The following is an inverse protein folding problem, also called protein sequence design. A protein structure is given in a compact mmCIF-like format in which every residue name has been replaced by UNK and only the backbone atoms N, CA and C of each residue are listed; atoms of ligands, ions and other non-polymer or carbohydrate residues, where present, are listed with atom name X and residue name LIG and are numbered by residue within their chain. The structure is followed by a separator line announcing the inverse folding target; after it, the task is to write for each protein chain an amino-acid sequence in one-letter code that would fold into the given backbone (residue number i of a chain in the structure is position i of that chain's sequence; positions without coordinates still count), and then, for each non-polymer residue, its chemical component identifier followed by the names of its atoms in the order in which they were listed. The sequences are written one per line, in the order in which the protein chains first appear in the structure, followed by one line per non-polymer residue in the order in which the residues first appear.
data_IF_688914282201
#
_entry.id   IF_688914282201
#
_cell.length_a   1.000
_cell.length_b   1.000
_cell.length_c   1.000
_cell.angle_alpha   90.00
_cell.angle_beta   90.00
_cell.angle_gamma   90.00
#
_symmetry.space_group_name_H-M   'P 1'
#
loop_
_entity.id
_entity.type
_entity.pdbx_description
1 polymer ?
#
# COMPACT_ATOMS: atom_id res chain seq x y z
N UNK A 1 -30.39 -57.75 -52.28
CA UNK A 1 -31.09 -57.32 -50.86
C UNK A 1 -29.77 -58.52 -50.24
N UNK A 2 -29.46 -57.35 -48.85
CA UNK A 2 -28.98 -58.04 -47.76
C UNK A 2 -27.70 -58.32 -48.16
N UNK A 3 -26.47 -58.48 -47.23
CA UNK A 3 -26.62 -58.07 -45.57
C UNK A 3 -24.70 -58.53 -45.22
N UNK A 4 -23.83 -57.11 -44.64
CA UNK A 4 -23.07 -57.01 -44.12
C UNK A 4 -22.30 -58.10 -43.81
N UNK A 5 -21.01 -57.94 -42.99
CA UNK A 5 -19.90 -57.86 -42.23
C UNK A 5 -19.46 -58.92 -41.62
N UNK A 6 -18.38 -59.25 -41.56
CA UNK A 6 -17.30 -59.11 -40.30
C UNK A 6 -15.75 -58.77 -40.46
N UNK A 7 -15.15 -57.63 -40.41
CA UNK A 7 -14.37 -57.71 -39.14
C UNK A 7 -12.48 -58.40 -39.59
N UNK A 8 -11.82 -57.92 -40.34
CA UNK A 8 -10.78 -57.29 -39.00
C UNK A 8 -9.73 -56.26 -39.61
N UNK A 9 -9.47 -55.54 -38.34
CA UNK A 9 -8.07 -54.86 -37.87
C UNK A 9 -7.20 -54.60 -38.88
N UNK A 10 -7.12 -53.22 -39.38
CA UNK A 10 -5.85 -52.67 -39.39
C UNK A 10 -6.00 -50.97 -38.56
N UNK A 11 -5.43 -51.07 -37.48
CA UNK A 11 -5.34 -49.98 -36.50
C UNK A 11 -3.77 -49.86 -36.12
N UNK A 12 -2.78 -49.24 -36.84
CA UNK A 12 -1.74 -48.83 -36.20
C UNK A 12 -1.10 -47.68 -37.52
N UNK A 13 -1.36 -46.88 -37.69
CA UNK A 13 -0.48 -45.84 -38.22
C UNK A 13 -1.03 -44.80 -38.40
N UNK A 14 -1.06 -44.04 -37.25
CA UNK A 14 -2.28 -42.34 -37.21
C UNK A 14 -2.15 -41.44 -36.43
N UNK A 15 -0.91 -41.94 -35.32
CA UNK A 15 -0.80 -41.48 -34.44
C UNK A 15 0.29 -41.31 -33.94
N UNK A 16 1.25 -40.41 -34.67
CA UNK A 16 2.38 -40.25 -34.79
C UNK A 16 2.59 -38.22 -35.22
N UNK A 17 1.28 -37.38 -35.35
CA UNK A 17 1.87 -36.31 -36.21
C UNK A 17 0.78 -35.38 -35.66
N UNK A 18 0.23 -35.21 -34.57
CA UNK A 18 -0.97 -33.93 -34.13
C UNK A 18 -0.59 -33.31 -33.27
N UNK A 19 0.28 -34.01 -32.69
CA UNK A 19 0.95 -33.27 -31.61
C UNK A 19 1.69 -31.62 -31.42
N UNK A 20 2.58 -31.67 -32.39
CA UNK A 20 3.72 -30.20 -33.06
C UNK A 20 2.50 -28.76 -32.92
N UNK A 21 1.32 -28.91 -33.36
CA UNK A 21 0.76 -27.35 -33.56
C UNK A 21 0.26 -26.40 -32.65
N UNK A 22 0.63 -26.88 -31.09
CA UNK A 22 0.50 -26.02 -30.18
C UNK A 22 1.41 -25.18 -29.48
N UNK A 23 2.46 -25.59 -30.04
CA UNK A 23 3.44 -24.62 -29.44
C UNK A 23 3.80 -22.99 -30.88
N UNK A 24 2.44 -22.52 -30.23
CA UNK A 24 2.48 -21.48 -30.46
C UNK A 24 3.48 -20.40 -30.16
N UNK A 25 4.16 -19.61 -30.83
CA UNK A 25 5.91 -19.05 -30.78
C UNK A 25 5.03 -17.28 -29.78
N UNK A 26 5.64 -18.14 -28.17
CA UNK A 26 4.95 -16.88 -27.03
C UNK A 26 5.26 -15.51 -27.40
N UNK A 27 4.98 -14.95 -27.81
CA UNK A 27 5.37 -13.15 -27.65
C UNK A 27 6.21 -12.59 -28.61
N UNK A 28 6.34 -13.00 -30.09
CA UNK A 28 7.49 -11.85 -30.26
C UNK A 28 6.74 -11.16 -31.33
N UNK A 29 5.38 -11.01 -31.62
CA UNK A 29 5.10 -9.64 -32.39
C UNK A 29 5.53 -8.44 -31.74
N UNK A 30 6.66 -7.77 -32.91
CA UNK A 30 6.53 -6.37 -32.32
C UNK A 30 5.10 -5.39 -32.06
N UNK A 31 5.26 -4.60 -30.94
CA UNK A 31 4.58 -4.24 -30.91
C UNK A 31 3.49 -3.14 -31.98
N UNK A 32 2.23 -3.08 -32.36
CA UNK A 32 2.16 -2.71 -33.63
C UNK A 32 2.09 -1.05 -33.55
N UNK A 33 1.93 -0.31 -33.85
CA UNK A 33 2.19 1.27 -33.70
C UNK A 33 0.61 1.73 -33.64
N UNK A 34 -0.24 1.00 -33.73
CA UNK A 34 -1.69 1.41 -32.89
C UNK A 34 -1.67 1.15 -31.37
N UNK A 35 -0.89 -0.15 -30.90
CA UNK A 35 -0.58 -0.37 -29.54
C UNK A 35 0.32 0.37 -29.39
N UNK A 36 1.33 0.73 -29.55
CA UNK A 36 2.79 1.68 -29.16
C UNK A 36 1.01 3.15 -28.70
N UNK A 37 0.50 3.53 -29.96
CA UNK A 37 0.13 4.92 -29.84
C UNK A 37 -1.13 4.46 -28.45
N UNK A 38 -1.82 3.64 -28.17
CA UNK A 38 -2.33 3.70 -27.03
C UNK A 38 -2.11 3.61 -25.76
N UNK A 39 -0.53 2.84 -25.76
CA UNK A 39 0.41 2.57 -24.37
C UNK A 39 0.51 4.37 -24.47
N UNK A 40 1.29 4.81 -25.10
CA UNK A 40 1.86 6.55 -25.06
C UNK A 40 0.43 7.11 -24.44
N UNK A 41 -0.82 7.30 -25.31
CA UNK A 41 -1.98 7.70 -24.72
C UNK A 41 -2.42 7.62 -22.93
N UNK A 42 -2.00 6.25 -22.86
CA UNK A 42 -2.25 5.79 -21.36
C UNK A 42 -1.46 6.38 -20.10
N UNK A 43 -0.17 6.54 -20.87
CA UNK A 43 1.22 7.00 -19.83
C UNK A 43 0.89 8.49 -19.43
N UNK A 44 0.22 9.01 -20.46
CA UNK A 44 0.79 10.50 -20.51
C UNK A 44 -1.25 11.02 -19.96
N UNK A 45 -1.82 10.13 -19.62
CA UNK A 45 -3.32 10.33 -19.36
C UNK A 45 -2.88 10.02 -17.89
N UNK A 46 -1.82 8.79 -17.32
CA UNK A 46 -2.37 8.60 -16.33
C UNK A 46 -0.72 9.05 -15.42
N UNK A 47 -0.37 10.09 -16.08
CA UNK A 47 1.05 10.83 -15.89
C UNK A 47 2.01 10.72 -15.21
N UNK A 48 2.35 9.44 -15.83
CA UNK A 48 3.34 7.66 -15.49
C UNK A 48 5.04 8.47 -15.28
N UNK A 49 5.24 9.14 -16.29
CA UNK A 49 6.42 9.99 -16.17
C UNK A 49 7.08 11.12 -15.54
N UNK A 50 6.02 11.86 -14.79
CA UNK A 50 6.31 13.14 -14.48
C UNK A 50 7.08 13.14 -13.19
N UNK A 51 7.20 12.03 -12.70
CA UNK A 51 8.25 12.29 -11.34
C UNK A 51 9.66 11.85 -11.76
N UNK A 52 9.66 11.69 -12.91
CA UNK A 52 10.74 11.92 -13.78
C UNK A 52 11.36 12.64 -14.58
N UNK A 53 10.55 14.35 -13.90
CA UNK A 53 10.62 15.53 -14.87
C UNK A 53 11.85 16.49 -14.14
N UNK A 54 12.17 15.78 -12.80
CA UNK A 54 13.25 16.68 -12.05
C UNK A 54 14.80 15.82 -12.69
N UNK A 55 14.48 14.82 -13.23
CA UNK A 55 16.02 14.10 -13.44
C UNK A 55 17.03 14.79 -14.07
N UNK A 56 16.88 15.81 -15.22
CA UNK A 56 17.82 16.48 -15.63
C UNK A 56 18.16 17.74 -15.23
N UNK A 57 16.64 18.63 -14.55
CA UNK A 57 17.23 19.64 -13.48
C UNK A 57 18.36 19.56 -12.80
N UNK A 58 18.16 18.18 -12.05
CA UNK A 58 18.81 18.03 -10.42
C UNK A 58 20.20 17.62 -11.10
N UNK A 59 20.47 16.65 -12.17
CA UNK A 59 21.92 16.53 -12.40
C UNK A 59 22.56 17.83 -13.20
N UNK A 60 21.82 18.81 -13.93
CA UNK A 60 22.43 20.03 -14.21
C UNK A 60 23.18 20.89 -12.44
N UNK A 61 21.82 20.76 -11.63
CA UNK A 61 21.92 21.75 -10.61
C UNK A 61 23.29 21.33 -9.96
N UNK A 62 23.35 19.24 -9.83
CA UNK A 62 24.42 18.85 -9.22
C UNK A 62 25.93 19.51 -10.13
N UNK A 63 25.77 19.00 -11.40
CA UNK A 63 27.23 19.43 -11.83
C UNK A 63 27.47 21.00 -11.60
N UNK A 64 26.28 21.98 -12.19
CA UNK A 64 26.54 23.28 -11.68
C UNK A 64 27.31 23.46 -10.52
N UNK A 65 27.24 23.11 -9.27
CA UNK A 65 27.55 22.97 -8.11
C UNK A 65 29.21 22.24 -7.75
N UNK A 66 29.04 21.49 -8.52
CA UNK A 66 30.38 20.53 -8.71
C UNK A 66 31.81 21.46 -8.98
N UNK A 67 31.19 22.19 -10.30
CA UNK A 67 32.29 22.75 -11.05
C UNK A 67 32.43 24.27 -10.75
N UNK A 68 31.77 24.78 -9.85
CA UNK A 68 31.76 26.34 -9.57
C UNK A 68 32.49 26.22 -8.09
N UNK A 69 32.49 24.64 -7.04
CA UNK A 69 33.17 24.64 -6.36
C UNK A 69 34.67 24.42 -6.83
N UNK A 70 35.46 23.79 -7.67
CA UNK A 70 36.43 23.72 -8.59
C UNK A 70 37.01 24.75 -9.18
N UNK A 71 35.99 26.03 -9.58
CA UNK A 71 36.88 27.23 -10.51
C UNK A 71 35.19 28.11 -9.93
N UNK A 72 35.66 28.77 -8.51
CA UNK A 72 34.72 29.76 -8.60
C UNK A 72 34.89 31.19 -8.91
N UNK A 73 35.93 31.48 -9.92
CA UNK A 73 36.26 32.48 -10.56
C UNK A 73 34.93 32.28 -12.32
N UNK A 74 34.82 31.13 -12.59
CA UNK A 74 33.95 30.56 -13.50
C UNK A 74 32.64 30.85 -13.24
N UNK A 75 31.87 31.49 -12.44
CA UNK A 75 30.82 30.53 -11.61
C UNK A 75 29.70 31.13 -13.04
N UNK A 76 29.11 32.26 -13.31
CA UNK A 76 28.68 32.94 -14.09
C UNK A 76 28.80 32.04 -15.51
N UNK A 77 30.03 31.78 -16.57
CA UNK A 77 30.46 30.99 -17.43
C UNK A 77 29.71 29.55 -16.92
N UNK A 78 29.70 29.10 -15.97
CA UNK A 78 29.74 27.30 -15.68
C UNK A 78 27.94 27.76 -15.69
N UNK A 79 27.44 28.73 -15.08
CA UNK A 79 25.88 28.46 -14.94
C UNK A 79 25.01 28.72 -15.97
N UNK A 80 25.69 29.72 -16.87
CA UNK A 80 24.83 29.88 -18.19
C UNK A 80 25.37 28.23 -19.55
N UNK A 81 26.76 28.06 -19.50
CA UNK A 81 26.77 26.94 -20.26
C UNK A 81 26.09 25.55 -19.60
N UNK A 82 25.96 25.41 -18.42
CA UNK A 82 25.05 24.00 -17.80
C UNK A 82 24.06 24.25 -18.42
N UNK A 83 23.24 25.31 -17.88
CA UNK A 83 21.66 25.60 -18.45
C UNK A 83 21.63 25.66 -19.95
N UNK A 84 22.53 26.07 -20.87
CA UNK A 84 22.52 25.99 -22.05
C UNK A 84 22.59 24.40 -22.67
N UNK A 85 23.61 23.63 -21.94
CA UNK A 85 23.52 21.93 -22.66
C UNK A 85 22.23 21.43 -21.94
N UNK A 86 21.61 21.66 -20.47
CA UNK A 86 20.56 21.16 -20.02
C UNK A 86 19.45 21.49 -21.12
N UNK A 87 19.10 22.55 -21.57
CA UNK A 87 17.94 22.83 -22.58
C UNK A 87 18.23 22.02 -23.53
N UNK A 88 19.39 21.98 -24.34
CA UNK A 88 19.76 21.19 -25.35
C UNK A 88 19.67 19.76 -25.12
N UNK A 89 19.21 18.95 -24.14
CA UNK A 89 19.35 17.81 -23.19
C UNK A 89 17.66 17.56 -23.64
N UNK A 90 16.81 18.64 -23.11
CA UNK A 90 15.73 18.39 -22.63
C UNK A 90 14.56 17.57 -23.61
N UNK A 91 15.30 17.29 -24.79
CA UNK A 91 14.96 16.72 -26.14
C UNK A 91 14.38 15.13 -25.64
N UNK A 92 15.73 14.65 -24.99
CA UNK A 92 15.76 12.98 -24.66
C UNK A 92 14.84 12.92 -23.52
N UNK A 93 13.48 13.57 -23.26
CA UNK A 93 12.76 13.46 -22.16
C UNK A 93 11.90 12.39 -23.82
N UNK A 94 11.78 12.73 -24.82
CA UNK A 94 11.18 11.90 -25.64
C UNK A 94 11.49 9.93 -25.69
N UNK A 95 12.98 9.94 -25.29
CA UNK A 95 13.19 8.85 -25.24
C UNK A 95 12.89 7.82 -24.18
N UNK A 96 12.73 8.80 -23.10
CA UNK A 96 11.78 7.80 -21.64
C UNK A 96 10.15 7.95 -22.13
N UNK A 97 9.71 8.77 -22.84
CA UNK A 97 8.42 8.67 -23.09
C UNK A 97 7.90 7.22 -23.63
N UNK A 98 8.87 7.00 -24.68
CA UNK A 98 8.57 5.79 -25.82
C UNK A 98 9.54 4.59 -24.91
N UNK A 99 10.60 4.39 -24.09
CA UNK A 99 10.55 3.16 -22.81
C UNK A 99 9.37 3.13 -22.08
N UNK A 100 8.60 4.21 -21.73
CA UNK A 100 7.60 4.07 -21.28
C UNK A 100 6.36 3.28 -21.57
N UNK A 101 6.38 3.95 -23.08
CA UNK A 101 4.93 3.51 -23.84
C UNK A 101 5.47 1.73 -23.96
N UNK A 102 6.32 1.55 -24.24
CA UNK A 102 7.12 0.11 -24.45
C UNK A 102 6.82 -0.87 -23.25
N UNK A 103 7.12 -0.44 -22.19
CA UNK A 103 6.72 -1.05 -20.66
C UNK A 103 5.45 -1.32 -20.50
N UNK A 104 4.73 -0.35 -20.65
CA UNK A 104 2.72 -0.29 -20.96
C UNK A 104 2.32 -1.62 -22.16
N UNK A 105 2.78 -1.23 -23.05
CA UNK A 105 2.30 -2.21 -24.38
C UNK A 105 2.80 -3.59 -23.80
N UNK A 106 3.97 -4.00 -23.39
CA UNK A 106 4.55 -5.21 -23.13
C UNK A 106 3.21 -6.28 -21.96
N UNK A 107 2.44 -5.08 -21.23
CA UNK A 107 2.19 -5.91 -19.77
C UNK A 107 0.05 -5.57 -20.41
N UNK A 108 0.08 -4.14 -21.05
CA UNK A 108 -1.60 -4.10 -21.21
C UNK A 108 -1.92 -4.22 -23.01
N UNK A 109 -3.02 -5.10 -22.92
CA UNK A 109 -3.79 -4.75 -24.48
C UNK A 109 -4.09 -3.67 -25.29
N UNK A 110 -3.61 -3.07 -26.05
CA UNK A 110 -4.34 -1.98 -26.96
C UNK A 110 -5.71 -1.55 -26.19
N UNK A 111 -6.75 -2.44 -26.23
CA UNK A 111 -7.81 -2.23 -25.40
C UNK A 111 -8.28 -1.51 -24.21
N UNK A 112 -6.94 -2.42 -23.34
CA UNK A 112 -7.14 -1.87 -21.63
C UNK A 112 -6.38 -0.30 -21.72
N UNK A 113 -5.55 0.12 -22.60
CA UNK A 113 -4.49 0.64 -22.89
C UNK A 113 -5.64 2.10 -23.22
N UNK A 114 -6.38 2.09 -24.21
CA UNK A 114 -7.56 3.22 -24.94
C UNK A 114 -8.42 3.67 -23.38
N UNK A 115 -8.77 2.28 -23.09
CA UNK A 115 -9.42 2.58 -21.91
C UNK A 115 -9.00 3.41 -20.76
N UNK A 116 -7.75 2.96 -19.96
CA UNK A 116 -7.18 3.79 -18.88
C UNK A 116 -7.24 5.06 -19.78
N UNK A 117 -7.00 5.42 -20.83
CA UNK A 117 -6.44 6.32 -21.92
C UNK A 117 -7.84 7.63 -21.55
N UNK A 118 -9.07 6.80 -21.57
CA UNK A 118 -10.42 7.27 -22.12
C UNK A 118 -10.62 7.79 -20.42
N UNK A 119 -10.62 7.14 -19.82
CA UNK A 119 -11.18 7.05 -18.16
C UNK A 119 -10.61 8.53 -17.62
N UNK A 120 -9.00 8.42 -17.29
CA UNK A 120 -8.19 9.31 -16.90
C UNK A 120 -8.23 10.58 -17.63
N UNK A 121 -8.23 10.64 -19.01
CA UNK A 121 -9.02 12.05 -19.50
C UNK A 121 -9.74 12.50 -19.43
N UNK A 122 -10.83 11.90 -18.46
CA UNK A 122 -12.08 12.15 -18.27
C UNK A 122 -12.51 13.61 -17.15
N UNK A 123 -13.08 14.20 -16.95
CA UNK A 123 -13.16 15.54 -16.02
C UNK A 123 -13.19 14.71 -14.91
N UNK A 124 -13.55 13.55 -14.32
CA UNK A 124 -13.67 12.83 -13.03
C UNK A 124 -12.66 12.01 -13.11
N UNK A 125 -11.71 11.30 -13.86
CA UNK A 125 -9.99 10.64 -13.94
C UNK A 125 -9.26 11.60 -13.20
N UNK A 126 -9.63 12.88 -14.08
CA UNK A 126 -8.20 14.14 -13.59
C UNK A 126 -8.29 14.40 -12.26
N UNK A 127 -9.87 14.77 -11.82
CA UNK A 127 -10.08 15.16 -10.71
C UNK A 127 -9.47 13.98 -9.61
N UNK A 128 -9.62 12.89 -10.09
CA UNK A 128 -9.05 12.01 -8.98
C UNK A 128 -7.56 11.56 -9.17
N UNK A 129 -6.80 11.71 -10.08
CA UNK A 129 -5.91 11.88 -10.07
C UNK A 129 -5.07 13.06 -9.18
N UNK A 130 -5.61 14.63 -9.36
CA UNK A 130 -5.58 15.82 -9.06
C UNK A 130 -5.30 15.67 -7.01
N UNK A 131 -7.16 15.31 -6.76
CA UNK A 131 -7.22 14.84 -5.59
C UNK A 131 -6.99 14.21 -4.71
N UNK A 132 -6.92 12.83 -5.57
CA UNK A 132 -6.63 11.55 -4.99
C UNK A 132 -5.55 11.62 -3.56
N UNK A 133 -4.63 12.02 -3.59
CA UNK A 133 -3.72 12.39 -2.30
C UNK A 133 -4.17 12.96 -1.18
N UNK A 134 -4.86 14.56 -1.77
CA UNK A 134 -5.42 14.89 -0.37
C UNK A 134 -6.40 13.94 0.24
N UNK A 135 -7.24 13.24 -0.48
CA UNK A 135 -8.45 12.74 -0.09
C UNK A 135 -8.10 11.37 1.10
N UNK A 136 -6.66 10.73 0.23
CA UNK A 136 -5.92 9.82 0.69
C UNK A 136 -5.60 10.17 2.39
N UNK A 137 -4.65 11.54 2.16
CA UNK A 137 -4.62 11.82 3.74
C UNK A 137 -5.62 12.16 4.72
N UNK A 138 -6.56 12.56 4.12
CA UNK A 138 -8.12 12.84 4.74
C UNK A 138 -8.92 11.64 5.47
N UNK A 139 -8.42 10.10 4.56
CA UNK A 139 -9.14 8.96 4.97
C UNK A 139 -8.18 8.54 6.04
N UNK A 140 -6.56 8.78 5.90
CA UNK A 140 -5.94 8.55 7.21
C UNK A 140 -5.70 8.86 8.41
N UNK A 141 -6.32 10.47 8.29
CA UNK A 141 -6.81 10.82 9.46
C UNK A 141 -7.88 10.45 10.19
N UNK A 142 -8.88 10.20 9.63
CA UNK A 142 -10.45 9.04 9.77
C UNK A 142 -9.68 7.94 10.34
N UNK A 143 -8.63 7.08 9.87
CA UNK A 143 -8.90 5.83 10.20
C UNK A 143 -8.06 6.00 11.67
N UNK A 144 -7.39 6.78 12.13
CA UNK A 144 -6.18 7.31 12.94
C UNK A 144 -7.33 7.85 14.15
N UNK A 145 -8.61 8.09 13.64
CA UNK A 145 -9.40 8.51 15.20
C UNK A 145 -10.08 7.29 15.22
N UNK A 146 -10.69 6.50 14.03
CA UNK A 146 -11.58 5.28 14.36
C UNK A 146 -10.62 3.96 15.27
N UNK A 147 -9.33 4.00 14.62
CA UNK A 147 -8.84 2.66 15.78
C UNK A 147 -8.65 3.26 16.61
N UNK A 148 -8.36 4.53 17.43
CA UNK A 148 -8.16 5.13 18.85
C UNK A 148 -9.76 4.60 19.62
N UNK A 149 -10.99 5.25 19.15
CA UNK A 149 -12.00 4.52 19.34
C UNK A 149 -11.99 2.90 19.91
N UNK A 150 -11.85 2.33 18.66
CA UNK A 150 -11.68 0.64 18.72
C UNK A 150 -11.29 0.26 19.91
N UNK A 151 -10.06 0.82 20.04
CA UNK A 151 -9.11 0.60 21.13
C UNK A 151 -9.47 0.80 22.60
N UNK A 152 -10.23 2.19 22.64
CA UNK A 152 -11.02 2.03 24.10
C UNK A 152 -12.25 1.59 24.00
N UNK A 153 -12.93 1.30 23.07
CA UNK A 153 -14.13 0.75 23.27
C UNK A 153 -13.82 -0.91 23.82
N UNK A 154 -12.68 -1.32 23.00
CA UNK A 154 -12.71 -2.72 23.37
C UNK A 154 -11.84 -2.59 24.73
N UNK A 155 -11.09 -2.27 25.07
CA UNK A 155 -10.15 -2.01 26.64
C UNK A 155 -11.49 -1.51 27.52
N UNK A 156 -12.53 -1.30 27.46
CA UNK A 156 -13.91 -0.92 28.32
C UNK A 156 -14.61 -2.35 28.62
N UNK A 157 -15.22 -3.24 26.92
CA UNK A 157 -15.62 -3.82 27.21
C UNK A 157 -15.00 -5.38 27.82
N UNK A 158 -13.86 -5.50 27.57
CA UNK A 158 -12.59 -6.30 28.24
C UNK A 158 -12.84 -6.09 29.64
N UNK A 159 -12.49 -5.35 30.55
CA UNK A 159 -12.73 -4.47 31.90
C UNK A 159 -13.94 -5.05 32.25
N UNK A 160 -15.21 -4.47 32.12
CA UNK A 160 -16.35 -4.64 32.49
C UNK A 160 -16.38 -6.19 32.46
N UNK A 161 -16.04 -6.67 31.36
CA UNK A 161 -16.06 -8.15 31.48
C UNK A 161 -15.29 -9.11 32.42
N UNK A 162 -14.04 -8.48 32.58
CA UNK A 162 -13.41 -8.90 33.92
C UNK A 162 -13.72 -8.85 34.92
N UNK A 163 -14.17 -7.53 35.35
CA UNK A 163 -14.39 -7.26 37.12
C UNK A 163 -15.66 -7.60 36.76
N UNK A 164 -16.80 -7.71 36.14
CA UNK A 164 -18.05 -8.62 36.48
C UNK A 164 -17.47 -10.61 36.79
N UNK A 165 -16.67 -10.74 36.38
CA UNK A 165 -15.83 -12.34 36.15
C UNK A 165 -15.00 -12.32 37.52
N UNK A 166 -14.50 -11.16 37.84
CA UNK A 166 -13.65 -11.29 39.49
C UNK A 166 -14.91 -11.22 40.62
N UNK A 167 -16.49 -10.60 40.62
CA UNK A 167 -16.90 -10.51 40.97
C UNK A 167 -17.79 -11.89 41.71
N UNK A 168 -18.32 -12.21 40.62
CA UNK A 168 -18.41 -13.63 40.31
C UNK A 168 -17.80 -14.27 41.15
N UNK A 169 -16.73 -14.58 41.32
CA UNK A 169 -15.43 -15.21 41.93
C UNK A 169 -15.42 -14.75 43.01
N UNK A 170 -15.17 -14.00 44.22
CA UNK A 170 -15.05 -13.72 44.76
C UNK A 170 -16.15 -14.28 46.29
N UNK A 171 -15.33 -15.14 47.07
CA UNK A 171 -16.19 -15.71 48.12
C UNK A 171 -16.63 -15.15 48.85
N UNK A 172 -18.18 -15.42 49.22
CA UNK A 172 -19.07 -15.10 50.13
C UNK A 172 -18.68 -14.36 51.79
N UNK A 173 -18.88 -13.05 51.94
CA UNK A 173 -18.17 -12.75 53.17
C UNK A 173 -18.74 -13.98 54.14
N UNK A 174 -18.15 -14.42 55.17
CA UNK A 174 -19.24 -15.25 56.13
C UNK A 174 -20.21 -13.66 56.94
N UNK A 175 -21.16 -14.83 56.48
CA UNK A 175 -22.71 -14.70 57.51
C UNK A 175 -21.96 -13.99 58.76
N UNK A 176 -22.54 -12.66 59.73
CA UNK A 176 -22.32 -12.40 61.08
C UNK A 176 -23.23 -13.39 61.99
N UNK A 177 -22.19 -14.28 62.65
CA UNK A 177 -22.44 -15.09 63.51
C UNK A 177 -23.34 -14.04 64.85
N UNK A 178 -24.95 -14.95 64.67
CA UNK A 178 -25.65 -14.50 65.23
C UNK A 178 -25.35 -15.51 66.55
N UNK A 179 -25.31 -15.08 67.60
CA UNK A 179 -25.62 -15.55 68.80
C UNK A 179 -24.26 -15.54 69.52
N UNK A 180 -24.09 -14.69 70.58
CA UNK A 180 -23.80 -15.14 71.61
C UNK A 180 -23.76 -14.16 72.95
N UNK A 181 -24.94 -13.67 73.61
CA UNK A 181 -25.37 -13.28 74.45
C UNK A 181 -24.26 -13.15 75.77
N UNK A 182 -24.48 -11.80 76.52
CA UNK A 182 -23.05 -12.10 77.39
C UNK A 182 -23.16 -13.09 78.39
N UNK A 183 -22.25 -13.20 79.32
CA UNK A 183 -21.82 -13.34 80.43
C UNK A 183 -20.81 -12.64 81.00
N UNK A 184 -21.52 -11.69 82.24
CA UNK A 184 -21.21 -11.10 82.79
C UNK A 184 -19.82 -11.50 83.77
N UNK A 185 -19.08 -10.35 84.09
CA UNK A 185 -18.71 -10.75 85.48
C UNK A 185 -17.15 -11.12 85.28
N UNK A 186 -16.09 -9.82 85.04
CA UNK A 186 -15.38 -9.28 86.21
C UNK A 186 -14.66 -8.18 85.56
N UNK A 187 -14.39 -7.03 86.69
CA UNK A 187 -13.88 -6.28 86.31
C UNK A 187 -13.14 -5.88 87.54
N UNK A 188 -11.81 -4.82 87.15
CA UNK A 188 -10.77 -4.97 86.59
C UNK A 188 -9.40 -4.27 87.71
N UNK A 189 -8.25 -4.39 87.14
CA UNK A 189 -7.34 -4.16 87.56
C UNK A 189 -6.35 -3.57 86.62
N UNK A 190 -6.22 -1.85 86.64
CA UNK A 190 -5.08 -1.32 86.32
C UNK A 190 -4.35 -1.55 85.45
N UNK A 191 -3.58 -1.17 84.57
CA UNK A 191 -3.39 0.81 84.84
C UNK A 191 -1.86 1.12 84.17
N UNK A 192 -2.22 1.29 83.09
CA UNK A 192 -1.12 2.51 82.36
C UNK A 192 -1.34 2.95 80.83
N UNK A 193 -1.20 4.18 80.63
CA UNK A 193 -1.05 4.63 79.29
C UNK A 193 -0.11 6.18 80.00
N UNK A 194 0.43 6.91 78.57
CA UNK A 194 0.10 6.40 76.84
C UNK A 194 2.06 6.92 76.88
N UNK A 195 2.19 6.75 74.99
CA UNK A 195 3.20 8.07 74.52
C UNK A 195 2.99 6.56 73.50
N UNK A 196 2.47 7.67 72.26
CA UNK A 196 2.41 8.79 71.56
C UNK A 196 4.45 8.58 70.82
N UNK A 197 4.32 8.79 69.73
CA UNK A 197 4.96 9.29 68.62
C UNK A 197 4.28 9.20 66.95
N UNK A 198 4.14 10.42 65.90
CA UNK A 198 3.76 11.07 64.80
C UNK A 198 4.98 10.44 64.08
N UNK A 199 4.63 10.35 62.30
CA UNK A 199 5.55 10.97 61.72
C UNK A 199 6.41 9.76 60.87
N UNK A 200 6.40 9.79 59.38
CA UNK A 200 6.30 10.60 58.56
C UNK A 200 5.58 9.75 57.21
#
# INVERSE_FOLDING_TARGET
MMLHNRVRRFSAALAASAVLALSSPAFAQDVSESHLKAARAAVAAIHATDPFDNILPQAAAALENQLIQKNPDMQELIGKTVSEKAMALAARRADLEKEAALAYAKVFSEKELNDIATFYSSDSGKKLLDSGPAVTRDLVKAADIWQNGVARDLAQQVGETLAAASKAAAPAAPAPADGAAPADGSAPADGDAPADNTQN
#
